data_IF_153881971785
#
_entry.id   IF_153881971785
#
_cell.length_a   1.000
_cell.length_b   1.000
_cell.length_c   1.000
_cell.angle_alpha   90.00
_cell.angle_beta   90.00
_cell.angle_gamma   90.00
#
_symmetry.space_group_name_H-M   'P 1'
#
loop_
_entity.id
_entity.type
_entity.pdbx_description
1 polymer ?
#
# COMPACT_ATOMS: atom_id res chain seq x y z
N UNK A 1 9.83 3.23 -2.86
CA UNK A 1 9.54 4.38 -3.16
C UNK A 1 8.64 4.36 -3.88
N UNK A 2 8.44 3.79 -5.44
CA UNK A 2 7.74 3.88 -6.35
C UNK A 2 6.19 4.00 -5.99
N UNK A 3 5.39 2.97 -5.21
CA UNK A 3 4.17 3.30 -4.26
C UNK A 3 3.87 4.48 -4.05
N UNK A 4 4.69 5.30 -3.36
CA UNK A 4 4.59 6.55 -3.00
C UNK A 4 4.33 7.94 -4.19
N UNK A 5 5.34 7.48 -5.30
CA UNK A 5 5.26 8.23 -6.56
C UNK A 5 3.68 8.02 -7.49
N UNK A 6 3.17 6.66 -7.29
CA UNK A 6 1.74 6.64 -7.78
C UNK A 6 0.69 6.91 -7.02
N UNK A 7 0.94 7.40 -5.79
CA UNK A 7 -0.41 7.25 -5.09
C UNK A 7 -0.18 8.95 -5.11
N UNK A 8 1.38 9.55 -5.37
CA UNK A 8 1.06 11.49 -5.10
C UNK A 8 0.29 11.93 -6.76
N UNK A 9 1.05 10.53 -7.69
CA UNK A 9 0.77 11.20 -9.24
C UNK A 9 -1.07 10.83 -9.23
N UNK A 10 -1.93 10.23 -8.75
CA UNK A 10 -3.00 9.87 -8.71
C UNK A 10 -3.70 11.17 -7.53
N UNK A 11 -2.77 11.66 -6.66
CA UNK A 11 -3.67 12.45 -5.67
C UNK A 11 -3.24 13.91 -6.59
N UNK A 12 -2.61 14.42 -7.09
CA UNK A 12 -1.96 15.45 -7.60
C UNK A 12 -3.17 16.21 -8.91
N UNK A 13 -3.14 14.23 -10.10
CA UNK A 13 -3.56 15.07 -11.46
C UNK A 13 -5.20 13.41 -11.45
N UNK A 14 -5.67 13.47 -10.71
CA UNK A 14 -7.09 12.80 -10.52
C UNK A 14 -8.13 13.34 -11.55
N UNK A 15 -8.04 14.24 -11.63
CA UNK A 15 -9.17 15.06 -12.64
C UNK A 15 -8.58 15.42 -14.06
N UNK A 16 -7.22 15.12 -14.59
CA UNK A 16 -6.89 15.58 -15.27
C UNK A 16 -7.13 14.59 -16.78
N UNK A 17 -8.23 15.19 -17.18
CA UNK A 17 -8.40 14.16 -19.00
C UNK A 17 -7.91 13.86 -19.84
N UNK A 18 -6.93 14.76 -19.65
CA UNK A 18 -5.74 14.61 -20.80
C UNK A 18 -4.95 13.73 -20.57
N UNK A 19 -4.29 13.12 -19.74
CA UNK A 19 -3.53 11.66 -18.78
C UNK A 19 -4.59 10.50 -19.09
N UNK A 20 -3.58 9.14 -19.17
CA UNK A 20 -3.90 7.87 -19.22
C UNK A 20 -4.94 8.09 -17.74
N UNK A 21 -6.40 6.82 -18.06
CA UNK A 21 -7.06 6.39 -16.65
C UNK A 21 -6.16 5.22 -16.71
N UNK A 22 -5.90 5.32 -14.82
CA UNK A 22 -5.23 4.12 -14.36
C UNK A 22 -6.30 3.06 -14.05
N UNK A 23 -6.32 2.05 -13.73
CA UNK A 23 -7.36 0.77 -13.94
C UNK A 23 -6.97 0.16 -12.89
N UNK A 24 -5.71 -0.46 -12.81
CA UNK A 24 -5.21 -1.31 -11.49
C UNK A 24 -4.14 -0.79 -11.06
N UNK A 25 -3.91 -1.12 -9.67
CA UNK A 25 -2.85 -0.60 -9.02
C UNK A 25 -2.10 -1.67 -8.22
N UNK A 26 -1.10 -2.17 -8.30
CA UNK A 26 -0.25 -3.00 -6.93
C UNK A 26 0.80 -2.30 -6.73
N UNK A 27 0.97 -2.47 -5.31
CA UNK A 27 1.52 -2.19 -4.04
C UNK A 27 2.08 -3.30 -3.63
N UNK A 28 4.00 -3.03 -3.47
CA UNK A 28 4.35 -4.07 -3.28
C UNK A 28 5.35 -3.67 -1.98
N UNK A 29 5.12 -3.66 -1.03
CA UNK A 29 5.64 -2.96 0.48
C UNK A 29 5.97 -1.54 0.39
N UNK A 30 4.24 -1.26 0.35
CA UNK A 30 4.20 0.51 -0.06
C UNK A 30 4.38 0.96 1.06
N UNK A 31 5.63 1.84 1.91
CA UNK A 31 5.78 2.39 2.83
C UNK A 31 4.63 3.49 3.11
N UNK A 32 3.34 3.84 3.56
CA UNK A 32 2.07 4.78 2.85
C UNK A 32 2.47 5.45 4.48
N UNK A 33 2.66 5.36 5.65
CA UNK A 33 3.18 6.15 6.97
C UNK A 33 4.33 5.69 7.51
N UNK A 34 5.10 6.31 6.56
CA UNK A 34 6.78 5.88 6.50
C UNK A 34 7.01 4.87 6.32
N UNK A 35 8.89 4.60 6.39
CA UNK A 35 9.49 3.21 6.85
C UNK A 35 10.01 3.12 7.86
N UNK A 36 10.73 2.13 8.45
CA UNK A 36 11.41 1.70 9.61
C UNK A 36 12.40 2.85 10.29
N UNK A 37 13.21 3.54 9.46
CA UNK A 37 13.88 5.07 10.01
C UNK A 37 12.82 6.20 10.43
N UNK A 38 11.76 6.13 10.06
CA UNK A 38 11.08 7.17 10.15
C UNK A 38 10.27 6.60 11.68
N UNK A 39 9.80 8.22 12.52
CA UNK A 39 9.11 7.33 13.47
C UNK A 39 7.65 6.79 13.85
N UNK A 40 6.55 7.28 12.84
CA UNK A 40 5.60 6.95 12.31
C UNK A 40 5.73 4.70 12.05
N UNK A 41 6.68 5.02 11.24
CA UNK A 41 6.88 3.45 10.38
C UNK A 41 7.39 2.51 10.94
N UNK A 42 8.21 2.91 12.43
CA UNK A 42 8.44 2.08 13.03
C UNK A 42 7.37 1.91 14.54
N UNK A 43 6.86 3.12 14.89
CA UNK A 43 5.54 3.10 16.24
C UNK A 43 4.25 2.86 15.94
N UNK A 44 4.12 3.28 14.78
CA UNK A 44 2.75 3.36 13.75
C UNK A 44 1.98 2.26 14.23
N UNK A 45 0.62 1.35 14.54
CA UNK A 45 -0.14 0.63 14.61
C UNK A 45 -1.88 0.85 13.97
N UNK A 46 -2.26 -0.31 13.66
CA UNK A 46 -3.61 0.05 12.93
C UNK A 46 -4.43 0.33 14.36
N UNK A 47 -4.94 0.98 14.23
CA UNK A 47 -6.22 1.71 15.38
C UNK A 47 -7.27 1.07 15.04
N UNK A 48 -7.91 1.04 13.97
CA UNK A 48 -9.43 0.76 13.10
C UNK A 48 -8.82 -0.44 12.02
N UNK A 49 -8.74 -2.01 12.35
CA UNK A 49 -8.82 -2.87 11.65
C UNK A 49 -9.77 -2.14 10.21
N UNK A 50 -10.93 -1.96 10.21
CA UNK A 50 -11.93 -1.91 9.11
C UNK A 50 -11.71 -0.97 8.29
N UNK A 51 -11.01 0.08 8.99
CA UNK A 51 -10.76 1.28 7.83
C UNK A 51 -9.07 1.22 7.37
N UNK A 52 -8.35 0.54 8.20
CA UNK A 52 -7.00 0.64 8.07
C UNK A 52 -6.31 2.03 8.62
N UNK A 53 -6.96 2.47 9.60
CA UNK A 53 -6.16 3.61 10.29
C UNK A 53 -5.13 3.53 10.89
N UNK A 54 -4.28 4.54 10.75
CA UNK A 54 -3.21 3.97 11.92
C UNK A 54 -2.94 5.24 13.07
N UNK A 55 -2.41 4.66 14.48
CA UNK A 55 -2.73 5.56 15.26
C UNK A 55 -1.79 6.75 15.53
N UNK A 56 -0.85 6.85 14.65
CA UNK A 56 0.18 7.90 14.19
C UNK A 56 0.27 8.01 13.04
N UNK A 57 -0.01 9.52 12.45
CA UNK A 57 0.08 9.66 10.69
C UNK A 57 1.39 10.63 10.79
N UNK A 58 2.60 10.04 9.49
CA UNK A 58 3.60 10.52 9.27
C UNK A 58 3.20 11.90 8.57
N UNK A 59 4.16 12.64 8.03
CA UNK A 59 3.49 13.68 7.35
C UNK A 59 3.71 13.86 6.28
N UNK A 60 4.42 12.60 5.40
CA UNK A 60 4.23 11.88 3.63
C UNK A 60 2.97 11.47 4.18
N UNK A 61 1.77 10.37 4.73
CA UNK A 61 0.67 9.78 5.78
C UNK A 61 -0.19 11.59 5.18
N UNK A 62 0.07 12.14 5.88
CA UNK A 62 -0.97 13.65 5.99
C UNK A 62 -1.02 13.90 4.71
N UNK A 63 -0.08 14.36 3.86
CA UNK A 63 -0.39 14.99 2.22
C UNK A 63 -0.87 13.87 1.33
N UNK A 64 -1.24 12.38 1.60
CA UNK A 64 -2.81 11.63 1.26
C UNK A 64 -3.26 11.55 1.15
N UNK A 65 -3.70 12.54 2.44
CA UNK A 65 -5.02 12.19 2.88
C UNK A 65 -6.05 12.72 1.73
N UNK A 66 -5.69 13.55 1.42
CA UNK A 66 -6.54 14.01 0.36
C UNK A 66 -7.21 12.90 -0.78
N UNK A 67 -6.67 11.95 -0.85
CA UNK A 67 -7.12 10.74 -1.95
C UNK A 67 -8.50 10.03 -1.20
N UNK A 68 -8.78 10.22 0.24
CA UNK A 68 -10.03 10.01 0.24
C UNK A 68 -11.34 10.59 -0.05
N UNK A 69 -11.05 11.48 -0.15
CA UNK A 69 -11.86 12.67 -1.55
C UNK A 69 -12.19 12.55 -2.79
N UNK A 70 -11.14 12.07 -3.37
CA UNK A 70 -10.85 12.23 -4.99
C UNK A 70 -10.20 10.68 -5.56
N UNK A 71 -9.93 9.67 -4.90
CA UNK A 71 -9.33 8.45 -5.34
C UNK A 71 -10.45 8.11 -6.54
N UNK A 72 -9.99 8.06 -7.71
CA UNK A 72 -10.47 7.45 -8.48
C UNK A 72 -11.93 6.52 -8.44
N UNK A 73 -13.20 6.24 -8.93
CA UNK A 73 -13.75 4.86 -8.60
C UNK A 73 -13.43 3.59 -9.49
N UNK A 74 -12.68 3.79 -10.46
CA UNK A 74 -12.68 2.92 -11.33
C UNK A 74 -11.43 1.87 -10.90
N UNK A 75 -10.49 2.35 -10.24
CA UNK A 75 -9.67 1.70 -9.76
C UNK A 75 -9.63 0.73 -8.96
N UNK A 76 -8.75 -0.47 -9.67
CA UNK A 76 -8.98 -1.54 -8.96
C UNK A 76 -7.43 -1.97 -7.99
N UNK A 77 -7.39 -2.24 -7.06
CA UNK A 77 -6.12 -2.32 -6.08
C UNK A 77 -5.82 -3.94 -5.38
N UNK A 78 -4.36 -4.03 -5.43
CA UNK A 78 -3.41 -4.55 -4.99
C UNK A 78 -2.76 -4.52 -3.79
N UNK A 79 -2.78 -4.76 -2.49
CA UNK A 79 -2.00 -3.85 -1.54
C UNK A 79 -1.25 -5.43 -0.61
N UNK A 80 -0.13 -5.64 -1.22
CA UNK A 80 0.91 -6.71 -1.14
C UNK A 80 2.13 -6.56 0.22
N UNK A 81 2.11 -6.65 1.35
CA UNK A 81 3.46 -6.41 2.10
C UNK A 81 3.80 -7.86 2.87
N UNK A 82 5.16 -7.37 3.07
CA UNK A 82 5.16 -8.90 3.48
C UNK A 82 5.40 -8.70 5.59
N UNK A 83 5.68 -10.17 5.96
CA UNK A 83 6.33 -10.40 7.87
C UNK A 83 7.53 -11.52 7.39
N UNK A 84 8.45 -10.89 7.87
CA UNK A 84 9.53 -11.98 8.13
C UNK A 84 9.41 -13.31 9.28
N UNK A 85 7.77 -12.78 10.08
CA UNK A 85 7.74 -13.89 11.23
C UNK A 85 8.59 -13.84 12.12
N UNK A 86 9.50 -12.97 12.32
CA UNK A 86 10.68 -12.77 13.01
C UNK A 86 10.36 -11.26 14.04
N UNK A 87 9.16 -11.58 14.68
CA UNK A 87 8.75 -10.90 16.06
C UNK A 87 8.47 -9.47 15.12
N UNK A 88 9.38 -8.52 14.54
CA UNK A 88 8.67 -7.37 14.44
C UNK A 88 8.19 -6.69 13.70
N UNK A 89 6.85 -7.84 12.79
CA UNK A 89 5.97 -7.53 11.98
C UNK A 89 6.34 -6.55 10.85
N UNK A 90 7.32 -6.61 9.87
CA UNK A 90 7.89 -6.11 9.06
C UNK A 90 8.32 -6.76 7.84
N UNK A 91 8.88 -6.34 6.93
CA UNK A 91 9.62 -6.90 5.78
C UNK A 91 10.68 -6.88 5.90
N UNK A 92 11.25 -5.92 7.40
CA UNK A 92 12.94 -5.62 7.49
C UNK A 92 13.05 -4.00 7.01
N UNK A 93 12.30 -3.64 6.21
CA UNK A 93 12.35 -1.96 5.73
C UNK A 93 10.97 -1.18 6.32
N UNK A 94 9.72 -2.04 5.85
CA UNK A 94 8.13 -1.59 6.12
C UNK A 94 7.61 -2.84 6.74
N UNK A 95 6.87 -1.54 8.18
CA UNK A 95 6.40 -2.23 8.81
C UNK A 95 4.68 -2.62 8.34
N UNK A 96 4.22 -3.80 9.08
CA UNK A 96 2.91 -3.89 8.02
C UNK A 96 2.09 -3.10 8.33
N UNK A 97 1.93 -2.39 9.42
CA UNK A 97 1.00 -1.32 10.03
C UNK A 97 1.19 -0.03 8.49
N UNK A 98 2.14 0.21 8.55
CA UNK A 98 2.92 1.01 7.25
C UNK A 98 1.76 0.80 5.89
N UNK A 99 2.22 -0.39 5.74
CA UNK A 99 1.59 -0.80 4.35
C UNK A 99 0.13 -1.16 4.40
N UNK A 100 -0.56 -1.47 5.48
CA UNK A 100 -2.16 -1.67 5.76
C UNK A 100 -2.76 -0.15 5.76
N UNK A 101 -2.22 0.90 5.81
CA UNK A 101 -2.51 2.33 6.10
C UNK A 101 -2.83 2.87 4.52
N UNK A 102 -2.42 2.28 3.77
CA UNK A 102 -2.86 2.49 2.26
C UNK A 102 -4.65 2.53 2.32
N UNK A 103 -5.14 1.45 2.84
CA UNK A 103 -6.77 0.97 3.25
C UNK A 103 -7.30 2.22 3.47
N UNK A 104 -6.78 3.20 4.64
CA UNK A 104 -7.54 4.61 4.95
C UNK A 104 -7.24 5.79 4.01
N UNK A 105 -6.53 5.62 3.04
CA UNK A 105 -6.88 6.69 2.12
C UNK A 105 -7.23 6.37 0.73
N UNK A 106 -7.76 5.10 0.62
CA UNK A 106 -8.72 4.91 -0.12
C UNK A 106 -9.81 4.36 -0.67
N UNK A 107 -9.99 3.21 0.85
CA UNK A 107 -11.19 2.51 1.21
C UNK A 107 -12.59 3.39 1.08
N UNK A 108 -13.75 2.56 0.78
CA UNK A 108 -14.90 3.16 0.42
C UNK A 108 -14.77 4.48 -1.30
N UNK A 109 -13.72 4.42 -2.06
CA UNK A 109 -13.29 4.79 -2.80
C UNK A 109 -12.81 3.72 -4.32
N UNK A 110 -11.88 3.11 -4.26
CA UNK A 110 -11.54 2.47 -5.39
C UNK A 110 -12.38 1.07 -5.43
N UNK A 111 -12.56 0.95 -6.33
CA UNK A 111 -13.55 -0.45 -7.33
C UNK A 111 -13.17 -1.11 -6.06
N UNK A 112 -12.30 -1.93 -5.81
CA UNK A 112 -12.08 -2.98 -5.20
C UNK A 112 -10.68 -2.43 -4.35
N UNK A 113 -10.60 -3.24 -3.06
CA UNK A 113 -9.17 -3.44 -1.98
C UNK A 113 -8.84 -4.43 -1.83
N UNK A 114 -7.87 -4.99 -1.91
CA UNK A 114 -7.75 -6.38 -1.71
C UNK A 114 -5.95 -6.34 -1.09
N UNK A 115 -5.99 -6.96 -0.01
CA UNK A 115 -4.43 -6.77 0.72
C UNK A 115 -3.89 -8.64 1.12
N UNK A 116 -2.90 -8.66 0.38
CA UNK A 116 -1.79 -9.81 0.97
C UNK A 116 -1.05 -9.71 1.57
N UNK A 117 -0.58 -10.58 2.81
CA UNK A 117 0.21 -10.90 3.63
C UNK A 117 1.43 -11.99 3.34
N UNK A 118 2.33 -11.86 2.36
CA UNK A 118 3.29 -12.58 2.54
C UNK A 118 3.99 -13.08 3.87
N UNK A 119 4.38 -14.50 4.05
CA UNK A 119 4.91 -14.48 5.18
C UNK A 119 6.06 -15.12 5.37
N UNK A 120 7.10 -14.75 6.57
CA UNK A 120 8.40 -15.89 6.70
C UNK A 120 9.42 -15.18 6.06
N UNK A 121 10.29 -16.17 5.90
CA UNK A 121 11.92 -15.80 5.23
C UNK A 121 11.72 -15.10 3.79
N UNK A 122 11.14 -15.27 3.01
CA UNK A 122 10.58 -14.99 1.65
C UNK A 122 10.05 -13.65 1.79
N UNK A 123 8.98 -13.26 2.98
CA UNK A 123 8.95 -11.80 3.01
C UNK A 123 9.81 -11.02 3.16
N UNK A 124 11.42 -11.15 3.17
CA UNK A 124 11.93 -10.03 3.38
C UNK A 124 11.64 -8.87 2.11
N UNK A 125 11.89 -7.38 2.52
CA UNK A 125 11.64 -6.38 1.78
C UNK A 125 12.03 -6.55 0.26
N UNK A 126 13.28 -6.86 -0.15
CA UNK A 126 13.97 -7.43 -1.45
C UNK A 126 13.62 -8.33 -2.23
N UNK A 127 13.18 -9.70 -1.27
CA UNK A 127 12.49 -10.77 -1.68
C UNK A 127 11.28 -10.81 -2.35
N UNK A 128 10.25 -9.58 -1.84
CA UNK A 128 8.84 -9.74 -2.46
C UNK A 128 9.08 -9.10 -3.41
N UNK A 129 10.03 -8.59 -4.58
CA UNK A 129 10.28 -8.44 -5.78
C UNK A 129 10.82 -10.08 -6.65
N UNK A 130 11.63 -11.03 -5.73
CA UNK A 130 11.75 -11.89 -6.19
C UNK A 130 11.34 -13.55 -5.51
N UNK A 131 10.21 -13.02 -5.52
CA UNK A 131 9.13 -13.85 -5.15
C UNK A 131 7.99 -14.73 -6.35
N UNK A 132 7.99 -15.64 -6.10
CA UNK A 132 6.98 -16.58 -7.15
C UNK A 132 5.27 -16.28 -6.71
N UNK A 133 5.20 -16.70 -5.44
CA UNK A 133 4.05 -16.48 -5.21
C UNK A 133 3.18 -14.92 -5.19
N UNK A 134 4.47 -13.52 -4.95
CA UNK A 134 3.84 -12.23 -5.38
C UNK A 134 3.83 -12.67 -6.79
N UNK A 135 4.88 -13.00 -7.75
CA UNK A 135 4.54 -12.96 -9.43
C UNK A 135 3.51 -13.66 -9.45
N UNK A 136 2.73 -14.67 -9.13
CA UNK A 136 1.62 -15.53 -9.42
C UNK A 136 0.38 -14.37 -9.26
N UNK A 137 0.23 -13.74 -7.97
CA UNK A 137 -0.74 -12.46 -7.72
C UNK A 137 -0.61 -11.62 -8.46
N UNK A 138 0.32 -10.60 -8.62
CA UNK A 138 0.90 -9.97 -10.19
C UNK A 138 0.37 -10.40 -11.33
N UNK A 139 0.16 -11.66 -11.64
CA UNK A 139 -0.10 -12.03 -13.21
C UNK A 139 -1.86 -12.21 -12.86
N UNK A 140 -2.35 -13.19 -11.70
CA UNK A 140 -3.48 -13.05 -11.69
C UNK A 140 -4.43 -11.61 -11.71
N UNK A 141 -3.77 -10.56 -10.84
CA UNK A 141 -4.74 -9.51 -10.68
C UNK A 141 -4.39 -8.59 -11.75
N UNK A 142 -3.68 -8.47 -12.96
CA UNK A 142 -3.70 -7.51 -13.34
C UNK A 142 -3.73 -8.15 -14.93
N UNK A 143 -3.91 -9.42 -15.70
CA UNK A 143 -4.08 -10.49 -16.39
C UNK A 143 -4.82 -11.28 -16.96
N UNK A 144 -5.35 -11.87 -15.66
CA UNK A 144 -6.85 -12.46 -15.32
C UNK A 144 -8.01 -11.91 -15.09
N UNK A 145 -9.32 -12.48 -15.81
CA UNK A 145 -10.39 -11.51 -15.77
C UNK A 145 -11.71 -12.49 -14.98
#
# INVERSE_FOLDING_TARGET
>A
MGNLQIANYINENYDNKKLPKINKVVSIAGHYDGYLGEEAGQKAKIKDKKTGEPDIYSDGFKQLLPLRKHYPRQIEVLNIYGNKEDGSNSDGSVSVASAQSYKYLINGRAKSYREVEIKGKNAQHSKLHENKEVDKLLIDFLWKE
#
